data_IF_899642240049
#
_entry.id   IF_899642240049
#
_cell.length_a   1.000
_cell.length_b   1.000
_cell.length_c   1.000
_cell.angle_alpha   90.00
_cell.angle_beta   90.00
_cell.angle_gamma   90.00
#
_symmetry.space_group_name_H-M   'P 1'
#
loop_
_entity.id
_entity.type
_entity.pdbx_description
1 polymer ?
#
# COMPACT_ATOMS: atom_id res chain seq x y z
N UNK A 1 -24.42 -79.18 -39.00
CA UNK A 1 -24.64 -77.55 -38.63
C UNK A 1 -24.50 -77.90 -37.10
N UNK A 2 -23.09 -77.64 -36.77
CA UNK A 2 -22.83 -76.42 -36.36
C UNK A 2 -23.36 -76.02 -35.00
N UNK A 3 -22.65 -75.95 -33.67
CA UNK A 3 -21.65 -74.86 -32.71
C UNK A 3 -22.57 -74.32 -31.95
N UNK A 4 -22.45 -75.09 -30.40
CA UNK A 4 -21.73 -74.42 -29.21
C UNK A 4 -22.41 -73.03 -28.66
N UNK A 5 -22.18 -73.56 -27.04
CA UNK A 5 -21.63 -73.03 -25.72
C UNK A 5 -22.28 -71.33 -25.23
N UNK A 6 -22.95 -71.61 -24.02
CA UNK A 6 -23.02 -70.04 -22.94
C UNK A 6 -22.03 -69.46 -23.14
N UNK A 7 -22.36 -67.54 -22.91
CA UNK A 7 -21.56 -67.26 -22.07
C UNK A 7 -22.09 -65.67 -21.70
N UNK A 8 -21.68 -65.48 -20.48
CA UNK A 8 -22.40 -64.19 -19.22
C UNK A 8 -21.47 -62.74 -20.07
N UNK A 9 -22.56 -61.73 -19.87
CA UNK A 9 -21.92 -60.37 -19.16
C UNK A 9 -20.79 -59.66 -19.95
N UNK A 10 -20.88 -58.38 -20.18
CA UNK A 10 -20.50 -56.99 -19.76
C UNK A 10 -20.87 -56.05 -20.42
N UNK A 11 -21.51 -55.01 -19.20
CA UNK A 11 -21.11 -53.49 -19.44
C UNK A 11 -21.45 -52.23 -20.52
N UNK A 12 -22.38 -51.24 -19.58
CA UNK A 12 -22.43 -50.16 -19.44
C UNK A 12 -23.19 -48.87 -20.61
N UNK A 13 -23.86 -48.22 -20.47
CA UNK A 13 -24.65 -46.82 -21.57
C UNK A 13 -24.23 -45.86 -21.57
N UNK A 14 -24.18 -45.53 -22.91
CA UNK A 14 -24.13 -43.95 -24.02
C UNK A 14 -24.94 -42.94 -23.42
N UNK A 15 -24.16 -41.76 -23.02
CA UNK A 15 -25.16 -40.61 -23.09
C UNK A 15 -25.63 -40.06 -24.07
N UNK A 16 -26.92 -39.52 -23.81
CA UNK A 16 -27.54 -39.25 -25.05
C UNK A 16 -27.84 -37.69 -24.88
N UNK A 17 -27.75 -36.68 -25.56
CA UNK A 17 -28.24 -35.04 -25.59
C UNK A 17 -29.09 -34.83 -25.64
N UNK A 18 -30.09 -33.80 -24.93
CA UNK A 18 -30.90 -33.28 -25.06
C UNK A 18 -30.93 -31.75 -24.54
N UNK A 19 -30.69 -30.60 -26.06
CA UNK A 19 -30.89 -29.23 -25.99
C UNK A 19 -32.31 -28.95 -24.65
N UNK A 20 -31.43 -27.60 -24.28
CA UNK A 20 -32.59 -26.45 -23.83
C UNK A 20 -31.74 -25.19 -24.13
N UNK A 21 -32.31 -24.17 -24.65
CA UNK A 21 -31.74 -22.92 -25.33
C UNK A 21 -32.01 -22.03 -24.24
N UNK A 22 -31.35 -21.02 -23.88
CA UNK A 22 -31.44 -19.57 -23.33
C UNK A 22 -30.45 -18.73 -23.90
N UNK A 23 -30.79 -17.23 -23.99
CA UNK A 23 -29.70 -16.75 -24.62
C UNK A 23 -29.11 -16.29 -23.99
N UNK A 24 -27.55 -16.54 -23.92
CA UNK A 24 -26.32 -15.86 -23.35
C UNK A 24 -26.10 -14.54 -24.43
N UNK A 25 -26.53 -13.46 -23.85
CA UNK A 25 -25.81 -11.99 -23.99
C UNK A 25 -24.27 -12.31 -24.59
N UNK A 26 -24.29 -12.02 -26.00
CA UNK A 26 -23.00 -12.21 -26.67
C UNK A 26 -22.45 -10.65 -26.53
N UNK A 27 -21.56 -10.54 -25.24
CA UNK A 27 -20.83 -10.14 -25.09
C UNK A 27 -19.38 -10.68 -26.05
N UNK A 28 -19.38 -9.15 -27.19
CA UNK A 28 -17.94 -9.72 -28.01
C UNK A 28 -16.86 -9.31 -27.40
N UNK A 29 -15.81 -10.32 -26.48
CA UNK A 29 -15.00 -10.54 -26.60
C UNK A 29 -13.76 -10.82 -27.70
N UNK A 30 -12.87 -9.25 -27.44
CA UNK A 30 -12.07 -9.95 -28.53
C UNK A 30 -10.99 -10.95 -28.21
N UNK A 31 -11.68 -12.28 -28.51
CA UNK A 31 -10.89 -13.27 -27.76
C UNK A 31 -8.80 -12.96 -28.95
N UNK A 32 -7.86 -13.30 -27.68
CA UNK A 32 -6.96 -12.86 -28.14
C UNK A 32 -6.29 -14.62 -29.15
N UNK A 33 -5.32 -14.57 -29.75
CA UNK A 33 -5.16 -15.35 -30.54
C UNK A 33 -4.73 -16.52 -30.34
N UNK A 34 -3.99 -17.28 -29.04
CA UNK A 34 -3.99 -18.06 -28.08
C UNK A 34 -4.96 -18.38 -26.87
N UNK A 35 -5.62 -17.92 -26.69
CA UNK A 35 -6.89 -17.68 -25.77
C UNK A 35 -7.45 -19.02 -25.77
N UNK A 36 -7.66 -19.75 -26.79
CA UNK A 36 -8.07 -21.23 -27.02
C UNK A 36 -7.21 -22.37 -26.03
N UNK A 37 -6.24 -22.31 -26.34
CA UNK A 37 -5.23 -22.95 -25.28
C UNK A 37 -4.67 -22.25 -24.01
N UNK A 38 -4.87 -21.26 -23.55
CA UNK A 38 -4.96 -20.64 -22.23
C UNK A 38 -5.67 -20.79 -21.34
N UNK A 39 -7.60 -20.87 -21.62
CA UNK A 39 -8.68 -20.68 -21.18
C UNK A 39 -8.54 -22.32 -20.66
N UNK A 40 -8.22 -23.42 -20.96
CA UNK A 40 -8.37 -24.62 -20.78
C UNK A 40 -7.58 -24.94 -19.12
N UNK A 41 -6.30 -24.11 -19.48
CA UNK A 41 -4.99 -24.15 -18.29
C UNK A 41 -5.48 -23.12 -17.28
N UNK A 42 -6.53 -22.41 -17.41
CA UNK A 42 -6.62 -20.82 -16.35
C UNK A 42 -7.71 -22.11 -15.60
N UNK A 43 -8.52 -22.39 -15.92
CA UNK A 43 -9.56 -23.51 -15.59
C UNK A 43 -9.57 -24.58 -14.53
N UNK A 44 -8.16 -25.08 -14.95
CA UNK A 44 -7.81 -26.27 -13.96
C UNK A 44 -7.10 -25.62 -13.04
N UNK A 45 -5.72 -24.30 -13.05
CA UNK A 45 -4.71 -24.23 -11.94
C UNK A 45 -5.27 -22.57 -12.01
N UNK A 46 -5.02 -22.52 -10.40
CA UNK A 46 -4.79 -21.09 -10.09
C UNK A 46 -3.92 -20.16 -11.01
N UNK A 47 -4.39 -18.44 -11.38
CA UNK A 47 -3.34 -17.61 -12.32
C UNK A 47 -2.19 -17.39 -12.37
N UNK A 48 -1.78 -17.66 -10.70
CA UNK A 48 0.42 -17.06 -10.08
C UNK A 48 0.16 -18.52 -10.81
N UNK A 49 -0.44 -19.96 -10.52
CA UNK A 49 0.59 -20.99 -11.05
C UNK A 49 0.50 -21.56 -12.35
N UNK A 50 -0.09 -20.63 -13.36
CA UNK A 50 -0.15 -20.89 -14.70
C UNK A 50 1.47 -20.17 -15.18
N UNK A 51 1.51 -18.69 -14.55
CA UNK A 51 2.42 -17.38 -14.86
C UNK A 51 4.01 -18.63 -14.33
N UNK A 52 4.06 -19.40 -13.26
CA UNK A 52 4.93 -19.53 -12.38
C UNK A 52 5.38 -20.85 -13.70
N UNK A 53 4.24 -21.79 -14.29
CA UNK A 53 4.87 -22.87 -15.48
C UNK A 53 4.71 -22.24 -16.82
N UNK A 54 4.74 -20.92 -16.89
CA UNK A 54 4.96 -20.21 -18.37
C UNK A 54 6.81 -19.98 -17.87
N UNK A 55 6.92 -19.45 -16.92
CA UNK A 55 8.49 -19.00 -16.19
C UNK A 55 9.36 -20.22 -16.51
N UNK A 56 8.72 -21.10 -15.86
CA UNK A 56 9.61 -22.36 -15.68
C UNK A 56 9.82 -23.10 -17.14
N UNK A 57 8.68 -22.66 -18.29
CA UNK A 57 9.09 -23.42 -19.31
C UNK A 57 9.93 -22.50 -20.32
N UNK A 58 10.00 -21.18 -20.00
CA UNK A 58 10.39 -20.10 -20.51
C UNK A 58 12.79 -20.72 -20.12
N UNK A 59 12.21 -20.55 -18.35
CA UNK A 59 13.75 -20.87 -17.83
C UNK A 59 14.59 -22.19 -19.52
N UNK A 60 13.51 -23.26 -19.35
CA UNK A 60 14.24 -25.10 -20.03
C UNK A 60 14.33 -24.71 -21.14
N UNK A 61 13.17 -23.80 -21.91
CA UNK A 61 13.29 -23.50 -23.39
C UNK A 61 13.82 -22.45 -24.34
N UNK A 62 14.28 -21.55 -23.45
CA UNK A 62 14.54 -20.11 -23.99
C UNK A 62 15.83 -19.78 -22.91
N UNK A 63 16.29 -18.92 -23.79
CA UNK A 63 17.65 -18.05 -23.50
C UNK A 63 17.09 -16.81 -22.38
N UNK A 64 15.71 -16.35 -22.92
CA UNK A 64 14.98 -15.12 -22.25
C UNK A 64 16.08 -14.49 -20.85
N UNK A 65 16.16 -15.90 -19.93
CA UNK A 65 16.90 -15.56 -18.13
C UNK A 65 18.42 -15.75 -18.31
N UNK A 66 18.96 -15.52 -19.32
CA UNK A 66 20.44 -15.34 -19.75
C UNK A 66 20.90 -13.77 -20.02
N UNK A 67 19.68 -12.98 -19.78
CA UNK A 67 19.71 -11.44 -20.26
C UNK A 67 19.66 -10.79 -18.61
N UNK A 68 20.52 -9.76 -18.13
CA UNK A 68 20.51 -9.51 -16.57
C UNK A 68 19.28 -8.49 -16.39
N UNK A 69 18.69 -8.19 -17.74
CA UNK A 69 17.68 -6.60 -18.04
C UNK A 69 16.22 -7.69 -18.48
N UNK A 70 16.26 -8.83 -17.92
CA UNK A 70 15.02 -9.85 -17.81
C UNK A 70 13.94 -9.61 -17.08
N UNK A 71 14.67 -9.46 -15.45
CA UNK A 71 13.62 -8.71 -15.12
C UNK A 71 13.32 -7.61 -15.21
N UNK A 72 13.95 -6.45 -15.18
CA UNK A 72 13.57 -5.40 -15.51
C UNK A 72 12.19 -5.34 -17.16
N UNK A 73 12.22 -5.91 -17.93
CA UNK A 73 11.50 -6.46 -18.96
C UNK A 73 10.16 -6.87 -18.57
N UNK A 74 10.71 -8.13 -17.72
CA UNK A 74 9.14 -8.89 -17.25
C UNK A 74 8.12 -7.61 -16.27
N UNK A 75 8.84 -6.80 -16.29
CA UNK A 75 8.48 -5.47 -15.11
C UNK A 75 7.89 -4.58 -15.36
N UNK A 76 8.33 -4.23 -16.88
CA UNK A 76 7.84 -3.65 -17.92
C UNK A 76 6.72 -4.02 -18.44
N UNK A 77 6.57 -5.31 -18.99
CA UNK A 77 4.97 -6.04 -19.46
C UNK A 77 4.24 -6.33 -18.21
N UNK A 78 4.29 -6.29 -17.32
CA UNK A 78 3.35 -6.38 -16.15
C UNK A 78 2.86 -5.25 -15.87
N UNK A 79 3.81 -4.04 -15.70
CA UNK A 79 3.28 -2.71 -15.90
C UNK A 79 2.11 -2.62 -17.19
N UNK A 80 3.00 -2.52 -18.02
CA UNK A 80 1.86 -2.46 -19.35
C UNK A 80 0.60 -3.22 -19.10
N UNK A 81 0.20 -4.18 -18.55
CA UNK A 81 -0.91 -4.70 -18.59
C UNK A 81 -1.65 -4.60 -17.54
N UNK A 82 -1.18 -3.87 -16.34
CA UNK A 82 -2.35 -3.18 -15.18
C UNK A 82 -2.55 -1.82 -15.68
N UNK A 83 -1.63 -0.76 -16.58
CA UNK A 83 -2.16 0.22 -17.37
C UNK A 83 -3.40 -0.20 -17.95
N UNK A 84 -3.05 -1.36 -18.92
CA UNK A 84 -4.50 -1.63 -19.95
C UNK A 84 -5.53 -1.79 -19.11
N UNK A 85 -5.31 -2.75 -18.24
CA UNK A 85 -6.63 -3.21 -17.33
C UNK A 85 -7.41 -2.07 -16.62
N UNK A 86 -6.51 -0.87 -15.89
CA UNK A 86 -7.09 0.46 -15.24
C UNK A 86 -7.87 1.09 -16.97
N UNK A 87 -7.58 1.26 -17.67
CA UNK A 87 -7.55 2.07 -18.81
C UNK A 87 -9.35 1.41 -19.27
N UNK A 88 -9.23 0.03 -19.50
CA UNK A 88 -10.36 -0.66 -19.68
C UNK A 88 -11.38 -0.52 -18.73
N UNK A 89 -11.25 -0.50 -17.59
CA UNK A 89 -12.28 0.23 -16.26
C UNK A 89 -12.67 1.36 -16.24
N UNK A 90 -11.53 2.31 -16.65
CA UNK A 90 -12.15 4.03 -16.87
C UNK A 90 -13.12 3.79 -17.69
N UNK A 91 -12.83 3.24 -19.08
CA UNK A 91 -13.65 3.35 -20.30
C UNK A 91 -15.26 2.80 -20.47
N UNK A 92 -15.23 1.63 -19.05
CA UNK A 92 -16.55 0.89 -18.86
C UNK A 92 -17.10 1.65 -17.88
N UNK A 93 -16.80 2.55 -17.20
CA UNK A 93 -17.41 3.43 -16.11
C UNK A 93 -17.59 4.89 -17.21
N UNK A 94 -17.11 5.23 -17.92
CA UNK A 94 -17.42 6.11 -18.87
C UNK A 94 -18.79 5.68 -19.89
N UNK A 95 -19.14 4.79 -20.09
CA UNK A 95 -19.51 4.28 -21.28
C UNK A 95 -20.88 3.51 -20.20
N UNK A 96 -21.12 3.16 -19.11
CA UNK A 96 -22.13 3.35 -18.12
C UNK A 96 -22.60 4.48 -17.83
N UNK A 97 -21.74 5.57 -17.71
CA UNK A 97 -22.33 7.16 -17.06
C UNK A 97 -23.33 7.93 -17.92
N UNK A 98 -23.62 7.17 -18.97
CA UNK A 98 -25.00 8.09 -20.07
C UNK A 98 -26.64 7.97 -19.75
N UNK A 99 -26.92 7.34 -18.76
CA UNK A 99 -28.20 6.85 -18.06
C UNK A 99 -28.53 7.14 -16.99
N UNK A 100 -27.92 8.48 -16.39
CA UNK A 100 -29.23 9.05 -15.57
C UNK A 100 -28.45 10.36 -15.15
N UNK A 101 -29.67 10.99 -16.03
CA UNK A 101 -29.67 12.49 -15.48
C UNK A 101 -31.20 12.53 -14.94
N UNK A 102 -31.05 13.12 -13.83
CA UNK A 102 -32.17 13.60 -13.13
C UNK A 102 -31.96 13.24 -11.75
N UNK A 103 -31.05 14.20 -10.73
CA UNK A 103 -31.66 15.14 -9.37
C UNK A 103 -30.33 15.83 -8.99
N UNK A 104 -30.73 16.94 -9.83
CA UNK A 104 -29.79 18.39 -8.98
C UNK A 104 -28.87 18.76 -8.06
N UNK A 105 -27.82 18.76 -7.90
CA UNK A 105 -26.75 19.08 -7.31
C UNK A 105 -27.39 21.17 -6.42
N UNK A 106 -26.77 21.05 -5.31
CA UNK A 106 -26.66 22.16 -4.68
C UNK A 106 -26.36 22.10 -2.95
N UNK A 107 -24.79 22.07 -2.82
CA UNK A 107 -24.64 23.07 -1.43
C UNK A 107 -22.76 22.61 -1.69
N UNK A 108 -22.15 23.48 -2.29
CA UNK A 108 -20.50 23.66 -1.74
C UNK A 108 -20.10 24.81 -2.63
N UNK A 109 -20.21 25.52 -1.82
CA UNK A 109 -19.71 27.17 -2.52
C UNK A 109 -19.68 28.34 -0.67
N UNK A 110 -19.19 28.27 -0.01
CA UNK A 110 -18.60 28.66 1.23
C UNK A 110 -17.70 28.66 2.61
N UNK A 111 -16.18 28.36 1.68
CA UNK A 111 -15.44 27.95 2.74
C UNK A 111 -14.21 27.81 2.13
N UNK A 112 -13.82 29.32 1.58
CA UNK A 112 -12.37 30.11 0.84
C UNK A 112 -12.13 31.28 1.14
N UNK A 113 -13.02 31.42 2.70
CA UNK A 113 -12.43 33.14 2.38
C UNK A 113 -12.15 32.96 4.35
N UNK A 114 -11.60 32.14 4.79
CA UNK A 114 -10.84 32.17 6.17
C UNK A 114 -9.68 31.55 5.89
N UNK A 115 -8.57 32.47 5.56
CA UNK A 115 -7.33 31.98 5.60
C UNK A 115 -6.18 33.16 5.43
N UNK A 116 -6.98 34.29 5.02
CA UNK A 116 -5.89 35.96 4.74
C UNK A 116 -5.76 36.57 6.21
N UNK A 117 -6.01 35.95 7.46
CA UNK A 117 -5.97 36.91 8.70
C UNK A 117 -5.49 36.05 9.77
N UNK A 118 -4.21 34.99 9.58
CA UNK A 118 -3.64 34.66 10.93
C UNK A 118 -2.17 34.47 10.53
N UNK A 119 -1.61 34.97 9.65
CA UNK A 119 -0.21 34.82 9.54
C UNK A 119 0.16 36.42 9.84
N UNK A 120 0.07 37.10 11.42
CA UNK A 120 0.86 38.39 11.61
C UNK A 120 0.94 38.30 13.27
N UNK A 121 1.44 36.96 14.06
CA UNK A 121 2.01 37.49 14.56
C UNK A 121 2.72 36.49 15.31
N UNK A 122 4.00 35.88 15.20
CA UNK A 122 5.13 35.41 15.79
C UNK A 122 6.18 35.44 15.08
N UNK A 123 7.13 36.58 15.15
CA UNK A 123 8.42 36.96 14.98
C UNK A 123 8.93 37.77 16.11
N UNK A 124 10.34 37.60 17.00
CA UNK A 124 10.77 38.28 17.62
C UNK A 124 10.09 37.61 19.39
N UNK A 125 10.83 36.71 20.07
CA UNK A 125 11.92 36.53 20.76
C UNK A 125 12.67 35.52 20.41
N UNK A 126 14.00 35.28 20.62
CA UNK A 126 14.79 34.45 20.32
C UNK A 126 15.76 34.75 21.61
N UNK A 127 16.14 34.26 22.22
CA UNK A 127 17.90 34.08 23.24
C UNK A 127 18.01 34.81 24.33
N UNK A 128 17.93 33.56 25.49
CA UNK A 128 19.45 33.28 26.28
C UNK A 128 19.39 32.50 27.06
N UNK A 129 19.42 31.58 27.82
CA UNK A 129 20.68 31.34 28.23
C UNK A 129 21.32 29.30 28.61
N UNK A 130 22.40 29.57 28.57
CA UNK A 130 23.26 28.15 28.60
C UNK A 130 23.87 27.75 29.50
N UNK A 131 24.39 26.87 30.29
CA UNK A 131 25.04 26.72 31.16
C UNK A 131 24.76 26.25 32.60
N UNK A 132 25.32 24.71 33.10
CA UNK A 132 24.72 23.94 34.15
C UNK A 132 25.57 22.71 34.60
N UNK A 133 26.48 22.37 34.57
CA UNK A 133 27.32 21.05 35.01
C UNK A 133 26.89 20.22 36.05
N UNK A 134 26.55 18.98 35.55
CA UNK A 134 27.17 17.84 36.53
C UNK A 134 26.88 17.67 37.91
N UNK A 135 25.59 16.69 37.99
CA UNK A 135 26.30 15.19 39.05
C UNK A 135 25.66 13.90 38.85
N UNK A 136 26.26 12.65 39.18
CA UNK A 136 25.91 11.26 38.78
C UNK A 136 24.49 11.50 40.09
N UNK A 137 23.37 10.23 39.66
CA UNK A 137 23.37 8.85 40.28
C UNK A 137 22.57 8.36 39.80
N UNK A 138 22.75 7.35 39.42
CA UNK A 138 21.87 5.64 39.33
C UNK A 138 20.70 5.23 38.99
N UNK A 139 20.21 4.57 38.56
CA UNK A 139 18.89 4.19 38.03
C UNK A 139 18.39 4.62 36.87
N UNK A 140 17.97 3.99 35.54
CA UNK A 140 17.20 2.22 35.44
C UNK A 140 17.35 2.53 33.62
N UNK A 141 16.93 0.61 33.90
CA UNK A 141 17.10 0.24 32.47
C UNK A 141 16.23 0.15 31.41
N UNK A 142 16.35 1.02 30.85
CA UNK A 142 15.84 1.86 29.78
C UNK A 142 16.31 2.23 28.41
N UNK A 143 16.90 0.77 27.92
CA UNK A 143 17.43 0.47 26.71
C UNK A 143 16.30 0.74 25.89
N UNK A 144 16.45 1.76 25.06
CA UNK A 144 14.80 2.08 24.52
C UNK A 144 14.36 1.08 23.57
N UNK A 145 13.56 0.04 23.77
CA UNK A 145 13.42 -0.96 22.63
C UNK A 145 12.66 -0.72 21.53
N UNK A 146 13.58 -0.10 20.74
CA UNK A 146 12.99 0.63 19.22
C UNK A 146 13.79 -0.41 18.71
N UNK A 147 12.99 -0.65 17.61
CA UNK A 147 13.17 -1.77 16.39
C UNK A 147 13.08 -1.15 14.94
N UNK A 148 14.21 -1.40 13.89
CA UNK A 148 13.61 -0.92 12.72
C UNK A 148 12.71 -1.55 12.27
N UNK A 149 11.57 -0.96 11.45
CA UNK A 149 10.90 -1.01 11.05
C UNK A 149 10.84 -2.49 9.93
N UNK A 150 10.30 -3.10 9.45
CA UNK A 150 9.81 -4.28 8.61
C UNK A 150 9.82 -3.64 6.97
N UNK A 151 9.25 -4.11 5.97
CA UNK A 151 8.88 -3.78 4.43
C UNK A 151 7.86 -2.92 4.38
N UNK A 152 7.03 -3.33 5.61
CA UNK A 152 5.30 -2.34 5.78
C UNK A 152 5.65 -1.70 6.53
N UNK A 153 6.83 -0.79 7.03
CA UNK A 153 6.89 0.27 8.03
C UNK A 153 6.13 -0.72 9.40
N UNK A 154 5.94 -1.57 10.11
CA UNK A 154 5.29 -2.12 11.10
C UNK A 154 6.62 -2.94 11.88
N UNK A 155 6.34 -3.95 12.30
CA UNK A 155 6.82 -4.58 12.80
C UNK A 155 6.75 -6.32 13.26
N UNK A 156 7.57 -7.47 13.18
CA UNK A 156 7.63 -8.83 13.10
C UNK A 156 7.67 -9.35 14.39
N UNK A 157 6.87 -10.00 14.56
CA UNK A 157 6.82 -11.02 16.30
C UNK A 157 6.46 -12.47 15.79
N UNK A 158 7.50 -13.18 16.74
CA UNK A 158 6.99 -14.60 16.44
C UNK A 158 5.70 -15.06 15.87
N UNK A 159 4.47 -14.71 16.79
CA UNK A 159 3.16 -14.94 17.34
C UNK A 159 2.38 -14.35 15.15
N UNK A 160 2.48 -13.29 14.68
CA UNK A 160 2.66 -12.45 14.14
C UNK A 160 3.09 -11.52 13.95
N UNK A 161 2.30 -10.77 12.61
CA UNK A 161 3.46 -9.68 12.28
C UNK A 161 2.31 -8.69 11.67
N UNK A 162 2.31 -7.25 11.61
CA UNK A 162 1.90 -5.99 11.42
C UNK A 162 2.61 -5.04 10.47
N UNK A 163 2.17 -4.15 9.57
CA UNK A 163 2.58 -3.62 8.62
C UNK A 163 1.43 -2.39 9.04
N UNK A 164 2.06 -0.92 8.33
CA UNK A 164 1.06 0.21 8.29
C UNK A 164 1.46 1.07 7.43
N UNK A 165 0.37 1.75 6.80
CA UNK A 165 0.63 2.89 5.88
C UNK A 165 0.24 4.20 6.94
N UNK A 166 -0.56 5.52 6.31
CA UNK A 166 -0.31 6.64 7.40
C UNK A 166 -1.83 6.53 7.48
N UNK A 167 -2.78 5.89 6.58
CA UNK A 167 -3.80 5.34 6.81
C UNK A 167 -4.77 4.80 7.50
N UNK A 168 -3.92 3.31 7.75
CA UNK A 168 -4.30 1.82 7.93
C UNK A 168 -3.16 1.31 8.32
N UNK A 169 -3.80 0.33 9.29
CA UNK A 169 -2.29 -0.34 9.78
C UNK A 169 -2.96 -2.29 9.80
N UNK A 170 -2.22 -2.89 9.01
CA UNK A 170 -2.68 -3.76 8.79
C UNK A 170 -2.29 -5.46 9.66
N UNK A 171 -2.95 -6.17 10.50
CA UNK A 171 -2.14 -7.33 11.17
C UNK A 171 -2.02 -8.47 10.47
N UNK A 172 -1.20 -9.25 10.06
CA UNK A 172 -1.13 -10.77 9.78
C UNK A 172 -0.82 -11.87 10.77
N UNK A 173 -1.43 -13.06 11.15
CA UNK A 173 -1.38 -13.55 11.98
C UNK A 173 -1.40 -15.10 11.43
N UNK A 174 -0.34 -15.78 11.49
CA UNK A 174 -0.23 -17.02 11.23
C UNK A 174 -1.36 -18.35 11.71
N UNK A 175 -2.24 -18.90 11.39
CA UNK A 175 -2.68 -19.82 11.81
C UNK A 175 -3.21 -21.57 11.45
N UNK A 176 -3.31 -22.53 11.88
CA UNK A 176 -3.05 -23.48 11.59
C UNK A 176 -3.71 -24.09 10.58
N UNK A 177 -3.47 -24.97 9.31
CA UNK A 177 -3.78 -24.64 8.03
C UNK A 177 -5.69 -25.82 8.09
N UNK A 178 -6.56 -25.39 7.88
CA UNK A 178 -7.89 -25.26 7.81
C UNK A 178 -8.69 -24.55 8.77
N UNK A 179 -8.17 -23.68 9.41
CA UNK A 179 -8.86 -22.94 10.18
C UNK A 179 -10.11 -22.45 8.88
N UNK A 180 -11.09 -22.24 10.32
CA UNK A 180 -12.55 -21.59 9.27
C UNK A 180 -12.67 -20.34 10.27
N UNK A 181 -13.65 -19.75 9.42
CA UNK A 181 -13.48 -18.56 10.38
C UNK A 181 -14.43 -18.64 11.77
N UNK A 182 -15.35 -19.50 11.73
CA UNK A 182 -16.03 -19.74 12.89
C UNK A 182 -15.31 -20.27 14.18
N UNK A 183 -14.03 -20.19 14.05
CA UNK A 183 -13.25 -20.70 14.96
C UNK A 183 -12.16 -19.23 15.38
N UNK A 184 -12.58 -18.66 14.40
CA UNK A 184 -11.79 -17.03 14.66
C UNK A 184 -12.74 -16.39 15.61
N UNK A 185 -11.60 -15.70 16.69
CA UNK A 185 -12.78 -14.84 17.68
C UNK A 185 -11.65 -13.58 17.34
N UNK A 186 -12.16 -12.32 16.47
CA UNK A 186 -11.24 -10.61 16.23
C UNK A 186 -12.45 -10.16 17.11
N UNK A 187 -11.87 -9.51 17.66
CA UNK A 187 -12.89 -8.02 18.44
C UNK A 187 -12.09 -6.96 18.30
N UNK A 188 -12.59 -5.94 17.45
CA UNK A 188 -11.96 -4.76 17.27
C UNK A 188 -13.02 -4.01 17.96
N UNK A 189 -12.36 -3.29 18.45
CA UNK A 189 -13.00 -1.67 19.35
C UNK A 189 -12.29 -0.03 18.63
N UNK A 190 -12.73 0.63 19.70
CA UNK A 190 -11.94 2.13 19.29
C UNK A 190 -10.55 1.96 19.38
N UNK A 191 -10.01 1.60 20.71
CA UNK A 191 -8.96 1.70 21.27
C UNK A 191 -8.10 0.21 21.64
N UNK A 192 -9.30 -0.49 21.32
CA UNK A 192 -8.56 -2.25 21.76
C UNK A 192 -8.70 -3.53 20.32
N UNK A 193 -7.60 -4.00 20.07
CA UNK A 193 -8.14 -5.20 19.61
C UNK A 193 -7.59 -7.17 20.27
N UNK A 194 -8.74 -7.37 19.74
CA UNK A 194 -8.26 -8.67 20.10
C UNK A 194 -8.84 -10.09 19.00
N UNK A 195 -7.75 -10.70 18.82
CA UNK A 195 -7.66 -11.30 17.68
C UNK A 195 -7.17 -12.95 18.66
N UNK A 196 -7.71 -14.02 18.59
CA UNK A 196 -7.35 -15.56 18.30
C UNK A 196 -8.17 -16.77 18.52
N UNK A 197 -8.03 -17.51 18.55
CA UNK A 197 -8.56 -18.91 17.90
C UNK A 197 -9.95 -19.08 19.09
N UNK A 198 -10.72 -19.92 19.27
CA UNK A 198 -12.08 -19.98 19.70
C UNK A 198 -11.54 -21.11 20.46
N UNK A 199 -11.31 -21.08 22.11
CA UNK A 199 -11.08 -21.93 23.19
C UNK A 199 -9.50 -22.32 23.13
N UNK A 200 -8.73 -21.08 22.34
CA UNK A 200 -7.52 -20.71 22.68
C UNK A 200 -6.74 -19.60 23.39
N UNK A 201 -5.66 -19.22 24.33
CA UNK A 201 -5.23 -17.83 24.80
C UNK A 201 -5.27 -16.84 23.46
N UNK A 202 -5.82 -15.68 23.64
CA UNK A 202 -5.77 -14.64 22.42
C UNK A 202 -4.06 -14.60 22.16
N UNK A 203 -4.14 -14.42 21.14
CA UNK A 203 -2.87 -14.25 20.53
C UNK A 203 -2.24 -12.93 20.47
N UNK A 204 -3.42 -11.64 20.60
CA UNK A 204 -3.42 -10.34 20.35
C UNK A 204 -4.90 -10.10 21.58
N UNK A 205 -4.67 -9.04 22.30
CA UNK A 205 -5.49 -8.73 23.41
C UNK A 205 -4.56 -7.59 24.07
N UNK A 206 -5.38 -6.04 23.62
CA UNK A 206 -4.80 -5.05 24.01
C UNK A 206 -4.69 -4.11 23.53
N UNK A 207 -4.51 -2.40 24.37
CA UNK A 207 -4.96 -1.00 23.37
C UNK A 207 -4.04 -1.02 22.43
N UNK A 208 -4.80 -0.49 21.47
CA UNK A 208 -4.15 0.45 20.56
C UNK A 208 -3.18 1.50 21.03
N UNK A 209 -2.36 1.59 19.35
CA UNK A 209 -1.81 2.79 19.78
C UNK A 209 -2.63 4.33 19.80
N UNK A 210 -3.43 4.13 18.93
CA UNK A 210 -4.32 5.33 18.85
C UNK A 210 -5.80 5.05 18.34
N UNK A 211 -6.74 5.81 18.12
CA UNK A 211 -8.09 5.24 17.82
C UNK A 211 -8.41 4.81 16.32
N UNK A 212 -9.16 3.89 16.51
CA UNK A 212 -9.11 3.50 14.77
C UNK A 212 -10.81 3.69 14.45
N UNK A 213 -11.40 3.77 13.12
CA UNK A 213 -12.85 4.05 12.56
C UNK A 213 -13.07 2.19 12.91
N UNK A 214 -13.60 1.88 13.67
CA UNK A 214 -14.29 0.59 13.94
C UNK A 214 -15.48 -0.05 12.87
N UNK A 215 -15.93 0.79 12.00
CA UNK A 215 -17.09 0.74 11.20
C UNK A 215 -16.09 0.57 9.89
N UNK A 216 -14.79 0.98 9.67
CA UNK A 216 -14.47 1.06 8.88
C UNK A 216 -12.86 -0.28 8.83
N UNK A 217 -12.98 -0.97 9.68
CA UNK A 217 -12.05 -2.18 9.95
C UNK A 217 -13.01 -3.26 9.58
N UNK A 218 -11.85 -4.01 9.07
CA UNK A 218 -12.46 -5.64 9.10
C UNK A 218 -11.38 -6.58 8.84
N UNK A 219 -11.79 -8.16 9.01
CA UNK A 219 -10.83 -8.80 9.08
C UNK A 219 -11.50 -10.11 8.10
N UNK A 220 -10.25 -10.62 7.39
CA UNK A 220 -10.25 -12.31 6.46
C UNK A 220 -9.54 -12.60 6.73
N UNK A 221 -10.12 -14.32 6.57
CA UNK A 221 -8.89 -15.27 6.41
C UNK A 221 -8.55 -15.59 5.30
N UNK A 222 -6.87 -15.33 4.70
CA UNK A 222 -6.08 -15.62 3.44
C UNK A 222 -6.07 -17.34 3.34
N UNK A 223 -6.49 -17.98 2.39
CA UNK A 223 -5.57 -19.07 2.39
C UNK A 223 -6.18 -20.23 3.73
N UNK A 224 -7.19 -19.95 4.52
CA UNK A 224 -7.03 -20.71 5.92
C UNK A 224 -6.11 -21.45 6.35
N UNK A 225 -4.98 -20.41 6.15
CA UNK A 225 -3.83 -20.09 6.65
C UNK A 225 -3.36 -18.82 7.59
N UNK A 226 -4.14 -18.02 7.15
CA UNK A 226 -3.73 -16.78 8.31
C UNK A 226 -4.55 -16.23 8.27
N UNK A 227 -4.90 -14.96 9.47
CA UNK A 227 -6.05 -14.26 9.63
C UNK A 227 -5.25 -12.77 9.49
N UNK A 228 -6.00 -12.04 8.22
CA UNK A 228 -5.78 -10.72 7.92
C UNK A 228 -6.44 -9.46 8.63
N UNK A 229 -6.01 -8.27 8.99
CA UNK A 229 -6.63 -7.73 9.90
C UNK A 229 -6.43 -6.69 10.24
N UNK A 230 -7.43 -5.39 8.99
CA UNK A 230 -7.25 -4.16 8.35
C UNK A 230 -7.85 -2.83 9.90
N UNK A 231 -6.91 -2.42 9.98
CA UNK A 231 -7.45 -1.45 10.96
C UNK A 231 -7.38 0.31 10.48
N UNK A 232 -8.36 0.56 9.97
CA UNK A 232 -8.44 1.99 9.82
C UNK A 232 -8.43 3.25 10.83
N UNK A 233 -7.27 4.29 10.78
CA UNK A 233 -6.82 4.96 11.55
C UNK A 233 -7.96 6.15 11.71
N UNK A 234 -8.41 6.23 12.69
CA UNK A 234 -8.95 7.76 12.88
C UNK A 234 -8.25 9.10 12.39
N UNK A 235 -6.52 9.17 12.75
CA UNK A 235 -5.58 10.00 12.56
C UNK A 235 -4.59 9.25 11.50
N UNK A 236 -5.54 9.67 10.36
CA UNK A 236 -4.69 9.52 8.85
C UNK A 236 -3.31 10.08 8.56
N UNK A 237 -2.52 11.48 9.38
CA UNK A 237 -1.35 11.37 9.78
C UNK A 237 -0.31 11.39 10.39
N UNK A 238 -0.72 10.28 11.06
CA UNK A 238 0.46 9.66 11.57
C UNK A 238 0.82 8.06 11.87
N UNK A 239 2.21 8.33 11.81
CA UNK A 239 2.56 6.64 11.97
C UNK A 239 2.63 6.34 13.41
N UNK A 240 1.85 5.01 13.52
CA UNK A 240 1.73 4.49 15.15
C UNK A 240 3.42 3.83 15.27
N UNK A 241 3.99 3.82 16.68
CA UNK A 241 5.08 3.41 16.68
C UNK A 241 4.88 1.72 17.71
N UNK A 242 4.09 1.50 18.11
CA UNK A 242 3.31 0.09 18.02
C UNK A 242 1.97 -0.05 17.61
N UNK A 243 1.94 -1.50 17.75
CA UNK A 243 0.68 -1.85 17.52
C UNK A 243 -0.27 -2.13 18.61
N UNK A 244 0.01 -2.85 19.61
CA UNK A 244 -0.22 -2.63 21.27
C UNK A 244 0.41 -2.54 22.24
N UNK A 245 -0.30 -1.76 23.21
CA UNK A 245 0.79 -0.73 24.36
C UNK A 245 1.65 -2.20 24.87
N UNK A 246 2.67 -1.54 25.12
CA UNK A 246 3.34 -2.80 26.01
C UNK A 246 4.58 -3.64 24.96
N UNK A 247 4.25 -3.36 23.52
CA UNK A 247 5.27 -4.09 22.49
C UNK A 247 6.36 -3.37 22.50
N UNK A 248 7.55 -3.27 21.83
CA UNK A 248 8.48 -2.71 21.30
C UNK A 248 8.38 -1.55 20.51
N UNK A 249 8.79 -0.88 20.43
CA UNK A 249 8.40 0.80 19.58
C UNK A 249 9.20 0.36 18.02
N UNK A 250 8.31 1.31 17.02
CA UNK A 250 8.60 1.16 15.37
C UNK A 250 10.28 2.35 15.54
N UNK A 251 10.97 2.53 14.85
CA UNK A 251 11.84 3.59 14.88
C UNK A 251 11.09 4.09 13.56
N UNK A 252 9.89 5.31 13.86
CA UNK A 252 9.52 6.27 12.85
C UNK A 252 9.96 6.66 12.00
N UNK A 253 11.71 7.06 12.57
CA UNK A 253 12.53 7.94 11.58
C UNK A 253 12.44 7.16 10.41
N UNK A 254 12.75 6.21 10.37
CA UNK A 254 13.30 4.79 9.40
C UNK A 254 11.75 4.46 8.95
N UNK A 255 11.13 4.92 8.95
CA UNK A 255 9.61 4.62 8.07
C UNK A 255 9.44 5.26 6.05
N UNK A 256 9.79 4.09 5.54
CA UNK A 256 9.04 5.05 4.10
C UNK A 256 7.93 5.44 3.67
N UNK A 257 7.65 6.56 3.71
CA UNK A 257 6.26 6.86 3.38
C UNK A 257 5.82 6.47 2.16
N UNK A 258 4.53 6.16 2.24
CA UNK A 258 4.21 5.14 0.83
C UNK A 258 3.48 5.85 0.01
N UNK A 259 4.41 6.97 -0.63
CA UNK A 259 4.45 7.84 -1.41
C UNK A 259 5.35 7.26 -2.35
N UNK A 260 4.59 5.98 -3.09
CA UNK A 260 4.29 6.05 -4.13
C UNK A 260 4.90 6.76 -5.28
N UNK A 261 6.17 5.66 -5.89
CA UNK A 261 6.65 6.36 -7.38
C UNK A 261 6.26 7.71 -7.54
N UNK A 262 7.58 8.72 -7.85
CA UNK A 262 7.62 9.67 -8.36
C UNK A 262 6.88 9.95 -9.57
N UNK A 263 7.02 8.59 -10.27
CA UNK A 263 6.27 8.27 -11.56
C UNK A 263 4.28 8.45 -11.86
N UNK A 264 4.07 8.32 -10.88
CA UNK A 264 2.42 7.88 -10.41
C UNK A 264 2.13 9.33 -10.03
N UNK A 265 2.31 10.74 -9.58
CA UNK A 265 2.00 11.52 -9.44
C UNK A 265 1.81 12.77 -10.95
N UNK A 266 0.88 13.40 -11.16
CA UNK A 266 1.19 14.02 -12.13
C UNK A 266 2.57 15.29 -11.98
N UNK A 267 2.37 15.92 -13.10
CA UNK A 267 3.88 16.65 -12.94
C UNK A 267 4.00 17.81 -11.83
N UNK A 268 2.66 18.31 -11.98
CA UNK A 268 2.77 19.42 -10.90
C UNK A 268 3.38 19.24 -9.62
N UNK A 269 2.03 18.07 -8.97
CA UNK A 269 1.94 17.87 -7.81
C UNK A 269 3.49 17.21 -7.94
N UNK A 270 3.98 16.20 -8.50
CA UNK A 270 5.41 15.76 -8.52
C UNK A 270 6.71 17.00 -8.09
N UNK A 271 6.27 17.87 -9.18
CA UNK A 271 7.57 18.56 -8.63
C UNK A 271 7.54 19.30 -6.99
N UNK A 272 6.22 19.66 -7.00
CA UNK A 272 5.69 20.55 -5.16
C UNK A 272 6.71 18.98 -4.18
N UNK A 273 5.93 18.12 -4.09
CA UNK A 273 6.69 16.64 -3.65
C UNK A 273 8.73 16.40 -3.33
N UNK A 274 9.05 16.64 -5.40
CA UNK A 274 10.34 16.40 -5.11
C UNK A 274 11.27 17.51 -4.43
N UNK A 275 10.62 19.20 -4.57
CA UNK A 275 10.96 20.54 -3.40
C UNK A 275 11.14 20.34 -2.31
N UNK A 276 9.77 19.38 -1.59
CA UNK A 276 9.67 19.82 -0.16
C UNK A 276 10.22 18.58 0.19
N UNK A 277 10.90 17.26 -0.74
CA UNK A 277 11.79 16.24 0.03
C UNK A 277 13.10 16.77 0.07
N UNK A 278 13.78 17.77 -1.10
CA UNK A 278 15.07 17.94 -1.20
C UNK A 278 15.10 19.03 -0.07
N UNK A 279 14.26 20.08 0.30
CA UNK A 279 13.96 21.07 1.79
C UNK A 279 14.29 20.63 2.73
N UNK A 280 13.54 19.59 2.76
CA UNK A 280 13.24 18.92 4.18
C UNK A 280 14.85 17.46 4.48
N UNK A 281 15.42 17.30 3.39
CA UNK A 281 16.60 17.37 3.36
C UNK A 281 17.80 18.08 3.52
N UNK A 282 17.88 19.14 2.98
CA UNK A 282 18.95 19.99 2.96
C UNK A 282 18.33 20.77 4.41
N UNK A 283 17.56 20.87 4.80
CA UNK A 283 17.18 21.58 6.38
C UNK A 283 17.80 20.42 7.61
N UNK A 284 17.25 19.20 7.61
CA UNK A 284 18.30 17.96 8.11
C UNK A 284 19.75 17.89 8.25
N UNK A 285 20.35 18.69 6.89
CA UNK A 285 21.80 18.51 6.62
C UNK A 285 22.64 20.13 7.08
N UNK A 286 21.20 20.80 7.34
CA UNK A 286 21.84 22.34 8.09
C UNK A 286 22.06 23.39 6.54
N UNK A 287 21.84 22.37 5.52
CA UNK A 287 22.10 23.70 4.02
C UNK A 287 21.03 24.50 3.56
N UNK A 288 21.05 25.16 2.94
CA UNK A 288 20.22 26.20 2.46
C UNK A 288 18.76 25.62 1.37
N UNK A 289 17.68 25.48 1.59
CA UNK A 289 16.43 25.64 1.06
C UNK A 289 16.11 25.56 -0.09
N UNK A 290 15.26 25.32 -1.28
CA UNK A 290 15.62 25.14 -2.73
C UNK A 290 14.99 26.95 -3.12
N UNK A 291 14.32 27.33 -2.03
CA UNK A 291 13.66 28.93 -2.06
C UNK A 291 14.81 30.05 -1.37
N UNK A 292 15.74 29.70 -0.16
CA UNK A 292 16.77 30.13 -0.10
C UNK A 292 18.15 29.76 -1.21
N UNK A 293 18.52 29.14 -2.03
CA UNK A 293 19.33 29.00 -3.16
C UNK A 293 18.49 29.50 -4.28
N UNK A 294 17.79 29.56 -4.50
CA UNK A 294 16.98 30.67 -5.17
C UNK A 294 17.10 32.10 -5.20
N UNK A 295 16.84 32.71 -3.77
CA UNK A 295 17.01 33.88 -3.52
C UNK A 295 18.90 34.43 -3.18
N UNK A 296 19.35 33.55 -2.78
CA UNK A 296 20.80 33.30 -2.50
C UNK A 296 21.46 33.50 -4.70
N UNK A 297 20.84 33.16 -5.30
CA UNK A 297 21.66 32.77 -6.86
C UNK A 297 20.59 34.38 -7.29
N UNK A 298 19.46 34.75 -7.21
CA UNK A 298 18.89 35.62 -7.62
C UNK A 298 19.68 37.30 -7.02
N UNK A 299 19.92 37.20 -5.71
CA UNK A 299 20.70 38.48 -5.28
C UNK A 299 21.79 38.13 -5.61
N UNK A 300 22.81 36.87 -5.91
CA UNK A 300 23.91 37.20 -6.55
C UNK A 300 24.62 37.80 -8.04
N UNK A 301 23.32 37.15 -8.67
CA UNK A 301 23.00 37.77 -10.32
C UNK A 301 22.87 39.22 -9.79
N UNK A 302 21.64 39.79 -9.58
CA UNK A 302 21.91 41.10 -9.03
C UNK A 302 22.96 41.82 -9.10
N UNK A 303 23.80 41.45 -7.67
CA UNK A 303 25.64 41.93 -7.47
C UNK A 303 26.07 42.18 -8.66
N UNK A 304 26.38 41.18 -9.59
CA UNK A 304 27.00 40.83 -10.63
C UNK A 304 27.01 41.75 -11.29
N UNK A 305 25.20 42.00 -11.79
CA UNK A 305 24.79 43.06 -12.86
C UNK A 305 24.96 44.79 -12.11
N UNK A 306 24.60 44.79 -11.05
CA UNK A 306 25.40 46.09 -10.11
C UNK A 306 26.49 46.00 -9.31
N UNK A 307 27.92 45.99 -10.18
CA UNK A 307 28.75 46.06 -9.09
C UNK A 307 29.15 47.63 -8.19
N UNK A 308 28.80 48.71 -8.88
CA UNK A 308 28.53 49.30 -8.30
C UNK A 308 27.55 49.95 -6.50
N UNK A 309 26.83 48.69 -6.61
CA UNK A 309 26.00 48.22 -5.47
C UNK A 309 26.62 47.79 -4.15
N UNK A 310 27.08 48.34 -2.96
CA UNK A 310 27.64 48.29 -1.83
C UNK A 310 26.58 47.37 -0.89
N UNK A 311 26.27 46.10 -1.36
CA UNK A 311 25.41 45.31 -0.40
C UNK A 311 25.75 45.02 1.28
N UNK A 312 27.56 45.10 1.55
CA UNK A 312 27.78 44.98 2.54
C UNK A 312 27.00 45.31 3.72
N UNK A 313 26.10 46.30 3.98
CA UNK A 313 25.11 47.23 4.88
C UNK A 313 23.49 46.70 4.84
N UNK A 314 23.78 46.12 3.56
CA UNK A 314 22.37 45.18 3.55
C UNK A 314 21.72 44.15 4.59
N UNK A 315 20.70 44.48 5.17
CA UNK A 315 20.22 43.36 6.63
C UNK A 315 19.21 42.46 5.35
N UNK A 316 20.12 41.35 5.54
CA UNK A 316 19.28 39.88 4.88
C UNK A 316 19.08 39.00 5.38
N UNK A 317 18.03 38.95 6.18
CA UNK A 317 17.47 37.63 6.41
C UNK A 317 16.20 37.39 6.77
#
# INVERSE_FOLDING_TARGET
MAIISDFQDDETPKQQQSSSSSPSTTEVVVDGPFDDVLKPILEQKPPLKVVELVIDYLRRKSDLFKDESVEKKIGELVTAAKKKDVEERKKKVEEKGFKDESKKPEKRLKEAEVVEKSVEKKKVVEEKKVMGKEDEKKTDDAKKNVLAPNKGNGLDFEKYSWTQTLQEATISVPVPEGTKSRFVVCEIKKNHVKIGLKGQPPIIDGELFQSVKVDDCFWSIEDSKSISVLLTKQNQMEWWKYLVKGEPEVDTQKVEPETSKLSDLDPETRSTVEKMMYDQRQKSMGLPTSDEVEKQDMLKKFMAEHPEMDFSRAKIA
#
